data_IF_922096126855
#
_entry.id   IF_922096126855
#
_cell.length_a   1.000
_cell.length_b   1.000
_cell.length_c   1.000
_cell.angle_alpha   90.00
_cell.angle_beta   90.00
_cell.angle_gamma   90.00
#
_symmetry.space_group_name_H-M   'P 1'
#
loop_
_entity.id
_entity.type
_entity.pdbx_description
1 polymer ?
#
# COMPACT_ATOMS: atom_id res chain seq x y z
N UNK A 1 -5.42 19.33 7.28
CA UNK A 1 -4.46 18.50 5.96
C UNK A 1 -5.15 17.03 5.37
N UNK A 2 -5.48 17.42 4.19
CA UNK A 2 -5.72 16.29 3.68
C UNK A 2 -4.81 15.32 3.94
N UNK A 3 -5.14 13.74 3.53
CA UNK A 3 -4.10 12.79 3.65
C UNK A 3 -4.33 11.89 2.77
N UNK A 4 -3.57 11.31 2.11
CA UNK A 4 -3.45 9.91 1.29
C UNK A 4 -3.42 9.10 1.94
N UNK A 5 -4.52 8.31 1.46
CA UNK A 5 -5.12 6.89 1.96
C UNK A 5 -5.74 5.76 1.07
N UNK A 6 -5.32 4.40 1.89
CA UNK A 6 -5.82 3.20 0.54
C UNK A 6 -6.19 2.55 1.87
N UNK A 7 -6.79 1.53 0.90
CA UNK A 7 -6.83 0.02 1.78
C UNK A 7 -6.54 -1.13 0.59
N UNK A 8 -5.78 -1.58 0.79
CA UNK A 8 -5.01 -3.32 0.09
C UNK A 8 -5.72 -4.46 1.29
N UNK A 9 -6.19 -5.19 -0.23
CA UNK A 9 -5.91 -6.51 0.15
C UNK A 9 -4.87 -7.59 -0.50
N UNK A 10 -4.11 -8.28 0.61
CA UNK A 10 -3.25 -9.34 0.85
C UNK A 10 -3.80 -10.50 0.02
N UNK A 11 -2.76 -10.42 -1.50
CA UNK A 11 -3.39 -11.74 -2.09
C UNK A 11 -2.14 -12.97 -2.00
N UNK A 12 -2.45 -13.85 -2.07
CA UNK A 12 -1.74 -15.36 -2.04
C UNK A 12 -2.07 -15.55 -3.16
N UNK A 13 -0.54 -16.44 -3.50
CA UNK A 13 0.20 -17.21 -3.85
C UNK A 13 -0.47 -18.87 -3.86
N UNK A 14 -0.57 -19.69 -5.04
CA UNK A 14 -0.93 -21.08 -4.73
C UNK A 14 -0.24 -22.40 -3.46
N UNK A 15 1.21 -21.00 -2.87
CA UNK A 15 1.35 -22.14 -1.39
C UNK A 15 1.23 -20.67 -0.52
N UNK A 16 0.16 -19.88 -0.56
CA UNK A 16 -0.40 -19.21 0.69
C UNK A 16 0.83 -17.90 1.19
N UNK A 17 1.69 -17.53 0.23
CA UNK A 17 2.74 -16.62 0.31
C UNK A 17 1.87 -15.10 0.09
N UNK A 18 2.00 -14.31 0.65
CA UNK A 18 1.62 -12.76 0.38
C UNK A 18 2.06 -12.31 -0.98
N UNK A 19 2.30 -12.87 -1.99
CA UNK A 19 2.62 -11.96 -2.85
C UNK A 19 2.56 -10.96 -3.56
N UNK A 20 1.04 -10.59 -3.67
CA UNK A 20 1.46 -9.08 -4.23
C UNK A 20 0.11 -8.32 -3.08
N UNK A 21 -0.67 -7.30 -3.54
CA UNK A 21 -1.59 -6.48 -2.82
C UNK A 21 -2.40 -6.11 -3.65
N UNK A 22 -3.88 -5.93 -3.77
CA UNK A 22 -4.92 -5.46 -4.60
C UNK A 22 -5.46 -3.97 -4.17
N UNK A 23 -5.70 -2.80 -4.66
CA UNK A 23 -6.25 -1.61 -4.28
C UNK A 23 -7.33 -2.10 -3.75
N UNK A 24 -8.31 -1.87 -3.01
CA UNK A 24 -9.62 -1.96 -2.81
C UNK A 24 -10.27 -0.35 -2.42
N UNK A 25 -9.60 0.38 -1.83
CA UNK A 25 -10.07 1.91 -1.43
C UNK A 25 -9.04 2.80 -1.87
N UNK A 26 -8.55 3.98 -2.52
CA UNK A 26 -8.04 4.89 -2.50
C UNK A 26 -8.92 6.38 -2.43
N UNK A 27 -8.33 7.32 -1.89
CA UNK A 27 -9.05 8.46 -1.96
C UNK A 27 -8.16 9.73 -2.70
N UNK A 28 -8.63 10.50 -3.25
CA UNK A 28 -7.87 11.44 -4.13
C UNK A 28 -6.60 12.00 -4.00
N UNK A 29 -6.61 12.05 -2.72
CA UNK A 29 -5.12 12.26 -2.27
C UNK A 29 -4.18 11.17 -2.75
N UNK A 30 -4.50 10.37 -3.10
CA UNK A 30 -3.95 9.47 -3.30
C UNK A 30 -2.87 9.12 -4.52
N UNK A 31 -3.89 9.68 -5.29
CA UNK A 31 -3.48 10.55 -6.65
C UNK A 31 -2.26 11.19 -7.30
N UNK A 32 -2.54 12.62 -6.00
CA UNK A 32 -1.83 13.76 -6.02
C UNK A 32 -0.38 13.01 -5.76
N UNK A 33 -0.37 12.13 -4.32
CA UNK A 33 0.75 11.48 -4.07
C UNK A 33 1.89 10.69 -4.67
N UNK A 34 0.74 9.80 -5.52
CA UNK A 34 1.56 8.91 -6.60
C UNK A 34 1.83 9.03 -7.85
N UNK A 35 1.09 9.99 -7.85
CA UNK A 35 1.12 11.11 -9.66
C UNK A 35 0.34 9.94 -10.38
N UNK A 36 -0.37 9.05 -10.12
CA UNK A 36 -1.25 8.10 -10.79
C UNK A 36 -2.83 8.53 -10.25
N UNK A 37 -3.47 8.43 -11.60
CA UNK A 37 -5.05 8.43 -11.40
C UNK A 37 -5.44 7.09 -10.51
N UNK A 38 -6.38 7.47 -9.62
CA UNK A 38 -7.30 6.64 -8.96
C UNK A 38 -7.81 5.27 -9.91
N UNK A 39 -8.29 5.74 -10.84
CA UNK A 39 -9.14 4.93 -11.55
C UNK A 39 -8.15 3.36 -12.24
N UNK A 40 -6.70 3.55 -12.40
CA UNK A 40 -5.74 3.67 -12.64
C UNK A 40 -5.07 2.36 -11.84
N UNK A 41 -5.59 2.69 -10.27
CA UNK A 41 -4.99 2.08 -9.19
C UNK A 41 -6.05 0.99 -8.87
N UNK A 42 -7.36 1.14 -8.21
CA UNK A 42 -8.04 0.61 -7.86
C UNK A 42 -8.58 -0.71 -8.88
N UNK A 43 -8.67 -1.78 -8.36
CA UNK A 43 -8.88 -3.44 -8.31
C UNK A 43 -8.01 -3.93 -9.45
N UNK A 44 -6.68 -3.13 -8.96
CA UNK A 44 -5.09 -3.64 -9.73
C UNK A 44 -4.17 -3.66 -8.95
N UNK A 45 -3.42 -4.65 -9.19
CA UNK A 45 -2.27 -5.51 -8.60
C UNK A 45 -1.10 -4.36 -7.70
N UNK A 46 -0.75 -4.27 -6.84
CA UNK A 46 0.60 -3.19 -6.93
C UNK A 46 1.99 -3.37 -7.53
N UNK A 47 2.02 -4.26 -8.24
CA UNK A 47 3.02 -4.57 -9.15
C UNK A 47 2.54 -4.16 -10.76
N UNK A 48 1.31 -4.38 -11.04
CA UNK A 48 0.53 -3.43 -12.20
C UNK A 48 0.96 -2.01 -12.17
N UNK A 49 0.55 -1.36 -10.84
CA UNK A 49 0.04 0.29 -10.63
C UNK A 49 1.60 0.02 -10.33
N UNK A 50 3.01 -0.62 -10.34
CA UNK A 50 4.15 0.16 -9.74
C UNK A 50 5.10 -0.83 -9.89
N UNK A 51 5.32 -1.14 -11.51
CA UNK A 51 6.07 -2.32 -12.19
C UNK A 51 7.48 -2.17 -11.25
N UNK A 52 8.25 -1.64 -10.47
CA UNK A 52 9.24 -2.00 -10.03
C UNK A 52 8.98 -1.17 -8.21
N UNK A 53 7.87 -1.56 -8.07
CA UNK A 53 7.44 -1.52 -6.75
C UNK A 53 8.33 -2.51 -5.67
N UNK A 54 8.86 -1.53 -4.67
CA UNK A 54 9.70 -2.22 -3.86
C UNK A 54 9.08 -3.12 -2.63
N UNK A 55 9.83 -4.39 -2.79
CA UNK A 55 9.20 -5.84 -2.17
C UNK A 55 9.29 -5.57 -0.54
N UNK A 56 10.14 -4.28 0.21
CA UNK A 56 10.45 -4.05 1.52
C UNK A 56 8.50 -4.06 1.87
N UNK A 57 7.97 -2.95 1.13
CA UNK A 57 6.93 -2.62 1.54
C UNK A 57 5.36 -3.97 1.51
N UNK A 58 5.44 -4.50 1.16
CA UNK A 58 5.08 -5.86 0.77
C UNK A 58 5.08 -6.82 2.12
N UNK A 59 6.13 -6.88 2.72
CA UNK A 59 6.31 -7.58 3.73
C UNK A 59 5.55 -7.33 4.88
N UNK A 60 5.47 -5.81 4.96
CA UNK A 60 4.89 -5.04 6.22
C UNK A 60 3.73 -5.43 6.04
N UNK A 61 3.11 -4.85 4.86
CA UNK A 61 1.92 -5.21 4.71
C UNK A 61 1.12 -6.38 4.87
N UNK A 62 2.15 -7.15 4.50
CA UNK A 62 1.46 -8.84 4.57
C UNK A 62 1.49 -8.79 6.19
N UNK A 63 2.66 -8.58 7.05
CA UNK A 63 2.54 -8.75 8.67
C UNK A 63 1.22 -8.33 9.17
N UNK A 64 1.18 -7.01 8.86
CA UNK A 64 -0.13 -6.43 9.66
C UNK A 64 -1.40 -7.00 8.94
N UNK A 65 -1.94 -6.99 7.58
CA UNK A 65 -2.78 -7.71 7.08
C UNK A 65 -2.93 -9.37 7.23
N UNK A 66 -2.50 -9.88 8.14
CA UNK A 66 -1.88 -10.96 8.57
C UNK A 66 -2.73 -11.43 9.90
N UNK A 67 -1.39 -10.27 10.65
CA UNK A 67 -1.18 -10.40 12.29
C UNK A 67 -1.86 -9.31 12.78
N UNK A 68 -2.61 -8.33 12.27
CA UNK A 68 -3.09 -7.18 13.07
C UNK A 68 -2.15 -6.01 13.93
N UNK A 69 -0.87 -6.10 13.36
CA UNK A 69 0.14 -5.18 13.65
C UNK A 69 0.12 -4.55 13.66
N UNK A 70 0.69 -2.80 14.22
CA UNK A 70 0.06 -1.68 13.41
C UNK A 70 1.89 -1.35 13.08
N UNK A 71 1.98 -0.59 11.90
CA UNK A 71 3.42 -0.50 12.16
C UNK A 71 3.56 0.99 11.51
N UNK A 72 4.98 1.97 11.68
CA UNK A 72 4.85 2.68 11.16
C UNK A 72 6.55 2.56 9.75
N UNK A 73 6.12 3.22 8.85
CA UNK A 73 7.43 2.98 8.12
C UNK A 73 8.19 4.34 7.70
N UNK A 74 9.12 4.24 7.48
CA UNK A 74 9.81 5.69 6.81
C UNK A 74 10.90 4.95 5.88
N UNK A 75 10.89 5.81 4.46
CA UNK A 75 11.33 5.29 3.81
C UNK A 75 11.96 5.86 1.82
N UNK A 76 12.55 5.88 1.56
CA UNK A 76 12.29 6.31 0.02
C UNK A 76 11.72 5.79 -0.60
N UNK A 77 10.58 6.27 -1.21
CA UNK A 77 9.71 5.82 -2.74
C UNK A 77 10.37 5.91 -4.06
N UNK A 78 11.26 5.36 -4.67
CA UNK A 78 11.44 5.91 -6.14
C UNK A 78 10.30 6.11 -7.15
N UNK A 79 9.34 5.32 -6.64
CA UNK A 79 8.05 5.71 -7.29
C UNK A 79 7.35 7.47 -7.83
N UNK A 80 7.82 7.83 -6.55
CA UNK A 80 7.66 9.42 -6.34
C UNK A 80 8.81 10.23 -6.43
N UNK A 81 9.79 9.69 -6.10
CA UNK A 81 10.97 10.43 -5.74
C UNK A 81 10.94 11.11 -4.69
N UNK A 82 10.28 10.67 -3.78
CA UNK A 82 10.34 11.48 -2.35
C UNK A 82 10.23 10.40 -0.88
N UNK A 83 11.10 10.47 0.49
CA UNK A 83 10.74 10.31 1.25
C UNK A 83 9.31 9.85 2.08
N UNK A 84 8.51 8.86 2.29
CA UNK A 84 7.72 8.24 2.72
C UNK A 84 7.18 7.96 3.77
N UNK A 85 6.71 9.00 4.94
CA UNK A 85 6.25 8.11 6.25
C UNK A 85 4.97 7.34 6.07
N UNK A 86 4.88 6.24 6.25
CA UNK A 86 3.24 5.52 6.14
C UNK A 86 3.08 4.85 7.31
N UNK A 87 2.02 5.15 7.63
CA UNK A 87 0.74 4.06 8.68
C UNK A 87 0.61 2.90 8.06
N UNK A 88 0.30 2.19 8.70
CA UNK A 88 -0.29 0.62 8.71
C UNK A 88 -0.68 0.43 9.43
N UNK A 89 -2.23 0.07 9.73
CA UNK A 89 -2.98 -0.64 10.47
C UNK A 89 -4.01 -2.08 9.61
N UNK A 90 -4.68 -3.07 10.12
CA UNK A 90 -5.18 -3.93 9.93
C UNK A 90 -6.75 -3.18 9.98
N UNK A 91 -7.83 -2.87 9.28
CA UNK A 91 -9.06 -2.61 9.02
C UNK A 91 -10.01 -3.75 9.94
N UNK A 92 -9.58 -4.81 8.89
CA UNK A 92 -9.90 -6.12 8.81
C UNK A 92 -8.86 -7.29 8.22
N UNK A 93 -9.56 -8.66 8.79
CA UNK A 93 -8.70 -9.62 8.54
C UNK A 93 -8.07 -9.60 7.12
N UNK A 94 -6.77 -9.48 6.69
CA UNK A 94 -6.75 -10.09 5.17
C UNK A 94 -6.36 -8.45 4.66
N UNK A 95 -6.58 -7.78 5.34
CA UNK A 95 -6.76 -6.18 4.98
C UNK A 95 -5.73 -4.96 5.38
N UNK A 96 -4.73 -4.29 4.67
CA UNK A 96 -3.73 -3.36 5.29
C UNK A 96 -4.47 -2.09 4.70
N UNK A 97 -5.30 -1.01 6.20
CA UNK A 97 -5.17 0.54 5.58
C UNK A 97 -3.79 1.13 5.79
N UNK A 98 -3.65 1.77 5.02
CA UNK A 98 -2.27 2.74 4.78
C UNK A 98 -2.47 4.34 4.58
N UNK A 99 -1.90 5.21 5.73
CA UNK A 99 -1.85 6.86 5.61
C UNK A 99 -0.41 7.02 5.22
N UNK A 100 -0.29 7.57 3.97
CA UNK A 100 0.79 7.90 3.49
C UNK A 100 0.94 9.77 3.60
N UNK A 101 2.50 9.74 4.22
CA UNK A 101 2.93 11.24 4.34
C UNK A 101 3.84 11.42 3.04
N UNK A 102 3.95 11.79 2.51
CA UNK A 102 5.12 12.52 2.13
C UNK A 102 6.17 13.50 2.48
N UNK A 103 7.62 13.42 2.50
CA UNK A 103 8.47 14.71 2.99
C UNK A 103 8.93 15.39 1.81
#
# INVERSE_FOLDING_TARGET
MPLAFCVIELVFDEKGHGVDFVFRYCNEMMADVEGIPISEMINRSFYEVFENGDKKWLVTYADVALNGNKHTLTDYSPEINKHLTIYCYQPIPGYCACILIPK
#
